data_IF_642891410053
#
_entry.id   IF_642891410053
#
_cell.length_a   1.000
_cell.length_b   1.000
_cell.length_c   1.000
_cell.angle_alpha   90.00
_cell.angle_beta   90.00
_cell.angle_gamma   90.00
#
_symmetry.space_group_name_H-M   'P 1'
#
loop_
_entity.id
_entity.type
_entity.pdbx_description
1 polymer ?
#
# COMPACT_ATOMS: atom_id res chain seq x y z
N UNK A 1 -11.61 1.85 6.01
CA UNK A 1 -10.41 2.31 6.84
C UNK A 1 -9.23 2.83 7.04
N UNK A 2 -8.84 3.86 5.27
CA UNK A 2 -8.27 4.52 5.16
C UNK A 2 -8.35 5.66 5.95
N UNK A 3 -9.26 6.59 5.69
CA UNK A 3 -9.46 8.19 6.65
C UNK A 3 -9.38 7.79 8.11
N UNK A 4 -9.21 6.53 8.67
CA UNK A 4 -9.19 6.45 9.84
C UNK A 4 -7.39 6.21 10.27
N UNK A 5 -6.71 5.72 9.73
CA UNK A 5 -5.77 5.78 9.87
C UNK A 5 -4.69 6.70 9.65
N UNK A 6 -5.06 7.31 8.69
CA UNK A 6 -3.86 8.68 7.50
C UNK A 6 -4.34 9.95 8.85
N UNK A 7 -5.94 9.60 9.57
CA UNK A 7 -6.11 11.00 10.68
C UNK A 7 -5.21 10.74 11.61
N UNK A 8 -5.52 9.33 11.88
CA UNK A 8 -4.31 8.98 13.28
C UNK A 8 -2.92 9.28 13.20
N UNK A 9 -2.21 9.11 12.32
CA UNK A 9 -0.85 9.74 11.81
C UNK A 9 -0.80 10.92 11.92
N UNK A 10 -1.40 11.99 11.18
CA UNK A 10 -1.53 13.04 11.08
C UNK A 10 -2.25 14.20 11.82
N UNK A 11 -2.94 13.74 13.23
CA UNK A 11 -3.39 14.06 13.73
C UNK A 11 -2.78 15.15 14.55
N UNK A 12 -3.07 16.77 15.35
CA UNK A 12 -2.61 17.36 16.47
C UNK A 12 -2.61 16.08 17.28
N UNK A 13 -1.62 16.25 18.42
CA UNK A 13 -0.96 15.62 19.76
C UNK A 13 -0.87 16.32 20.50
N UNK A 14 -1.71 16.55 21.80
CA UNK A 14 -1.80 17.55 22.87
C UNK A 14 -0.31 16.97 23.54
N UNK A 15 0.00 15.76 23.21
CA UNK A 15 1.06 15.13 24.25
C UNK A 15 2.38 15.10 23.26
N UNK A 16 2.26 15.49 22.14
CA UNK A 16 3.66 15.58 21.64
C UNK A 16 4.28 16.99 21.74
N UNK A 17 3.42 18.08 22.14
CA UNK A 17 3.58 19.44 22.57
C UNK A 17 3.70 19.64 23.80
N UNK A 18 3.30 19.14 25.14
CA UNK A 18 3.39 19.06 26.53
C UNK A 18 3.34 17.17 27.13
N UNK A 19 4.28 16.15 27.09
CA UNK A 19 4.83 15.68 27.25
C UNK A 19 4.47 14.95 28.81
N UNK A 20 4.12 15.74 29.64
CA UNK A 20 4.00 15.63 30.98
C UNK A 20 2.16 15.51 31.19
N UNK A 21 1.40 16.08 30.13
CA UNK A 21 -0.48 15.52 30.01
C UNK A 21 -0.41 14.30 28.65
N UNK A 22 0.70 13.48 28.53
CA UNK A 22 0.52 11.91 27.98
C UNK A 22 -0.47 11.16 28.62
N UNK A 23 0.09 11.05 29.54
CA UNK A 23 -1.23 10.11 30.34
C UNK A 23 -2.33 9.65 30.69
N UNK A 24 -3.63 11.43 30.36
CA UNK A 24 -5.08 12.06 30.22
C UNK A 24 -5.28 11.42 28.77
N UNK A 25 -4.64 11.22 27.94
CA UNK A 25 -5.17 9.99 26.91
C UNK A 25 -6.88 11.08 26.25
N UNK A 26 -6.32 12.46 26.16
CA UNK A 26 -7.49 13.18 26.40
C UNK A 26 -8.46 12.88 24.79
N UNK A 27 -7.87 12.66 23.91
CA UNK A 27 -8.34 12.62 22.32
C UNK A 27 -8.63 11.09 22.17
N UNK A 28 -7.75 10.38 23.15
CA UNK A 28 -8.50 9.06 23.35
C UNK A 28 -7.36 8.38 21.94
N UNK A 29 -6.27 9.03 21.74
CA UNK A 29 -5.51 8.56 21.13
C UNK A 29 -5.16 7.43 20.99
N UNK A 30 -4.13 7.26 22.08
CA UNK A 30 -3.46 5.76 22.41
C UNK A 30 -4.27 4.89 22.42
N UNK A 31 -5.45 4.92 23.33
CA UNK A 31 -6.48 3.99 22.82
C UNK A 31 -6.70 3.39 21.46
N UNK A 32 -7.09 4.95 20.63
CA UNK A 32 -7.31 4.27 18.95
C UNK A 32 -6.41 3.49 18.83
N UNK A 33 -5.16 4.10 18.74
CA UNK A 33 -3.82 3.92 18.04
C UNK A 33 -3.55 2.03 18.72
N UNK A 34 -3.79 1.67 19.64
CA UNK A 34 -3.85 0.45 20.18
C UNK A 34 -4.63 -0.49 20.23
N UNK A 35 -5.58 0.04 19.60
CA UNK A 35 -6.81 -0.85 18.73
C UNK A 35 -6.87 -0.71 17.63
N UNK A 36 -6.22 0.10 16.97
CA UNK A 36 -5.84 -0.08 15.29
C UNK A 36 -4.54 -0.88 15.36
N UNK A 37 -3.59 -0.73 16.29
CA UNK A 37 -2.56 -1.70 15.99
C UNK A 37 -2.67 -3.42 16.55
N UNK A 38 -3.77 -3.60 17.07
CA UNK A 38 -4.22 -4.68 17.26
C UNK A 38 -5.22 -5.37 16.55
N UNK A 39 -5.26 -4.61 14.99
CA UNK A 39 -6.48 -5.35 14.29
C UNK A 39 -5.28 -5.69 13.21
N UNK A 40 -4.34 -4.46 13.06
CA UNK A 40 -3.01 -4.85 12.13
C UNK A 40 -2.29 -6.35 12.29
N UNK A 41 -1.91 -5.91 13.61
CA UNK A 41 -1.64 -7.43 14.12
C UNK A 41 -1.63 -8.68 13.47
N UNK A 42 -3.05 -8.77 13.98
CA UNK A 42 -4.14 -9.92 13.48
C UNK A 42 -3.94 -10.21 11.80
N UNK A 43 -4.05 -9.61 11.42
CA UNK A 43 -4.18 -9.13 9.65
C UNK A 43 -2.98 -9.48 8.94
N UNK A 44 -1.98 -9.04 9.85
CA UNK A 44 -0.43 -9.83 9.46
C UNK A 44 -0.27 -11.05 9.90
N UNK A 45 -0.36 -11.50 10.85
CA UNK A 45 -0.60 -13.17 11.39
C UNK A 45 -1.44 -13.78 10.46
N UNK A 46 -2.72 -13.41 9.84
CA UNK A 46 -3.05 -14.38 9.20
C UNK A 46 -2.49 -14.21 7.95
N UNK A 47 -2.18 -13.42 6.99
CA UNK A 47 -1.48 -13.30 6.08
C UNK A 47 -0.32 -13.88 6.19
N UNK A 48 0.24 -13.63 6.91
CA UNK A 48 2.09 -14.45 6.92
C UNK A 48 1.58 -16.06 7.46
N UNK A 49 0.70 -16.32 8.00
CA UNK A 49 0.65 -17.82 7.95
C UNK A 49 0.04 -18.06 6.56
N UNK A 50 -0.54 -17.92 6.36
CA UNK A 50 -0.99 -18.27 4.75
C UNK A 50 -0.28 -18.35 3.81
N UNK A 51 1.05 -17.44 3.82
CA UNK A 51 2.19 -17.80 3.10
C UNK A 51 3.18 -18.35 3.75
N UNK A 52 3.21 -18.93 4.83
CA UNK A 52 4.12 -19.73 5.53
C UNK A 52 3.67 -21.42 5.06
N UNK A 53 2.52 -21.43 5.59
CA UNK A 53 1.35 -22.94 4.93
C UNK A 53 1.72 -23.08 3.43
N UNK A 54 1.68 -22.17 2.38
CA UNK A 54 2.10 -22.35 1.32
C UNK A 54 3.64 -22.70 1.21
N UNK A 55 4.63 -21.74 1.81
CA UNK A 55 6.04 -22.31 1.78
C UNK A 55 6.49 -23.96 2.37
N UNK A 56 5.60 -24.20 3.02
CA UNK A 56 5.43 -25.35 3.99
C UNK A 56 5.15 -26.32 2.61
N UNK A 57 3.98 -26.50 2.19
CA UNK A 57 3.41 -27.38 1.32
C UNK A 57 4.32 -27.06 0.03
N UNK A 58 4.68 -26.21 -0.50
CA UNK A 58 5.67 -26.43 -2.37
C UNK A 58 7.03 -26.65 -2.06
N UNK A 59 7.59 -26.60 -0.79
CA UNK A 59 8.79 -26.75 0.34
C UNK A 59 9.92 -26.71 -1.07
N UNK A 60 10.73 -27.36 -1.90
CA UNK A 60 11.80 -27.27 -2.74
C UNK A 60 11.22 -26.61 -4.22
N UNK A 61 9.95 -26.69 -4.42
CA UNK A 61 9.16 -26.18 -4.84
C UNK A 61 8.61 -24.31 -5.14
N UNK A 62 9.13 -24.36 -3.88
CA UNK A 62 8.73 -22.76 -3.40
C UNK A 62 9.19 -21.76 -4.28
N UNK A 63 8.29 -20.91 -5.08
CA UNK A 63 8.66 -20.07 -5.60
C UNK A 63 8.33 -18.47 -5.08
N UNK A 64 9.22 -17.42 -4.67
CA UNK A 64 8.49 -16.31 -3.73
C UNK A 64 7.65 -15.99 -5.22
N UNK A 65 6.52 -15.07 -4.76
CA UNK A 65 5.62 -14.54 -5.77
C UNK A 65 5.28 -12.98 -5.73
N UNK A 66 5.34 -12.76 -4.23
CA UNK A 66 5.35 -11.35 -4.13
C UNK A 66 6.12 -10.99 -2.50
N UNK A 67 5.55 -9.58 -2.23
CA UNK A 67 7.07 -9.28 -1.37
C UNK A 67 6.83 -9.69 0.02
N UNK A 68 5.70 -10.34 0.49
CA UNK A 68 5.67 -11.25 1.76
C UNK A 68 6.26 -12.12 1.25
N UNK A 69 6.36 -12.92 0.49
CA UNK A 69 7.48 -13.98 0.34
C UNK A 69 9.10 -13.66 0.60
N UNK A 70 9.44 -12.60 0.07
CA UNK A 70 10.64 -12.39 -0.05
C UNK A 70 10.90 -11.91 1.21
N UNK A 71 10.05 -11.44 1.93
CA UNK A 71 10.29 -11.01 3.11
C UNK A 71 10.87 -12.03 4.36
N UNK A 72 9.39 -12.74 4.01
CA UNK A 72 10.04 -13.91 4.70
C UNK A 72 10.54 -14.99 4.87
N UNK A 73 10.93 -15.17 3.25
CA UNK A 73 12.28 -15.99 3.31
C UNK A 73 13.78 -15.19 3.54
N UNK A 74 13.76 -13.82 3.44
CA UNK A 74 14.48 -13.06 3.88
C UNK A 74 15.11 -13.16 5.57
N UNK A 75 14.00 -13.30 6.33
CA UNK A 75 13.70 -13.50 7.50
C UNK A 75 14.22 -14.82 8.47
N UNK A 76 13.91 -15.85 7.17
CA UNK A 76 14.72 -17.29 7.59
C UNK A 76 15.58 -17.21 7.08
N UNK A 77 16.53 -16.87 6.55
CA UNK A 77 18.18 -16.70 6.12
C UNK A 77 18.87 -16.36 7.16
N UNK A 78 19.82 -17.06 7.51
CA UNK A 78 20.56 -16.71 8.82
C UNK A 78 21.81 -16.26 8.39
N UNK A 79 22.58 -16.27 6.97
CA UNK A 79 23.73 -15.08 6.66
C UNK A 79 23.17 -13.90 6.63
N UNK A 80 22.18 -13.97 7.10
CA UNK A 80 22.08 -11.85 6.56
C UNK A 80 22.92 -11.03 8.04
N UNK A 81 23.36 -10.34 7.54
CA UNK A 81 24.37 -9.63 8.34
C UNK A 81 23.33 -8.98 9.47
N UNK A 82 21.70 -8.72 9.48
CA UNK A 82 21.05 -8.35 10.55
C UNK A 82 19.74 -8.86 10.25
N UNK A 83 19.25 -9.96 11.31
CA UNK A 83 18.47 -10.70 11.23
C UNK A 83 17.62 -10.11 11.07
N UNK A 84 16.12 -10.59 10.41
CA UNK A 84 14.69 -9.74 10.33
C UNK A 84 13.92 -10.47 11.14
N UNK A 85 13.54 -9.85 12.51
CA UNK A 85 12.63 -10.32 12.90
C UNK A 85 11.34 -10.10 12.70
N UNK A 86 10.27 -10.80 13.36
CA UNK A 86 8.71 -10.66 12.11
C UNK A 86 7.65 -9.61 12.71
N UNK A 87 8.29 -8.92 13.67
CA UNK A 87 7.81 -7.44 14.18
C UNK A 87 8.63 -6.41 12.91
N UNK A 88 10.10 -6.69 12.56
CA UNK A 88 10.34 -6.01 11.72
C UNK A 88 9.67 -6.37 10.39
N UNK A 89 9.43 -7.24 9.64
CA UNK A 89 8.75 -8.21 8.66
C UNK A 89 7.70 -7.13 8.34
N UNK A 90 6.68 -7.48 9.81
CA UNK A 90 5.08 -6.88 9.82
C UNK A 90 5.33 -4.96 9.73
N UNK A 91 6.84 -4.78 10.47
CA UNK A 91 6.53 -3.38 10.07
C UNK A 91 6.54 -2.90 8.49
N UNK A 92 7.38 -4.04 7.91
CA UNK A 92 8.10 -3.20 6.38
C UNK A 92 6.74 -3.74 5.49
N UNK A 93 6.00 -4.49 5.74
CA UNK A 93 4.97 -4.93 4.85
C UNK A 93 4.07 -3.92 5.10
N UNK A 94 3.65 -3.32 6.43
CA UNK A 94 2.76 -2.05 6.73
C UNK A 94 3.22 -0.99 5.90
N UNK A 95 4.62 -0.39 6.05
CA UNK A 95 5.12 0.73 5.33
C UNK A 95 4.85 0.63 3.79
N UNK A 96 4.49 -0.11 3.08
CA UNK A 96 4.68 -0.71 1.96
C UNK A 96 3.27 -0.11 1.20
N UNK A 97 2.18 -1.11 2.03
CA UNK A 97 0.80 -0.69 2.03
C UNK A 97 0.30 0.31 2.42
N UNK A 98 1.02 0.86 3.06
CA UNK A 98 0.81 2.59 3.45
C UNK A 98 0.90 3.32 2.54
N UNK A 99 2.13 3.50 2.24
CA UNK A 99 2.77 4.53 1.17
C UNK A 99 2.73 4.34 0.02
N UNK A 100 1.96 2.78 -0.29
CA UNK A 100 1.64 2.98 -1.99
C UNK A 100 -0.01 3.44 -1.95
N UNK A 101 -0.42 3.23 -0.81
CA UNK A 101 -2.31 3.51 -1.39
C UNK A 101 -2.29 4.87 -1.34
N UNK A 102 -1.84 5.47 -0.07
CA UNK A 102 -2.48 6.71 -0.38
C UNK A 102 -1.84 7.80 -1.23
N UNK A 103 -0.40 7.84 -1.74
CA UNK A 103 0.11 8.41 -2.80
C UNK A 103 -0.73 8.34 -4.18
N UNK A 104 -0.86 6.76 -4.33
CA UNK A 104 -1.32 6.50 -5.39
C UNK A 104 -2.96 6.93 -5.77
N UNK A 105 -3.92 6.61 -4.45
CA UNK A 105 -5.04 7.48 -4.50
C UNK A 105 -5.17 8.71 -4.43
N UNK A 106 -4.55 9.30 -4.17
CA UNK A 106 -4.44 10.81 -4.50
C UNK A 106 -4.06 11.30 -5.54
N UNK A 107 -3.22 10.80 -6.25
CA UNK A 107 -2.36 11.08 -7.81
C UNK A 107 -3.68 10.70 -8.57
N UNK A 108 -4.49 9.70 -8.49
CA UNK A 108 -5.72 8.94 -9.09
C UNK A 108 -6.94 10.22 -8.91
N UNK A 109 -7.29 10.82 -7.71
CA UNK A 109 -8.03 12.22 -6.89
C UNK A 109 -7.98 12.90 -8.02
N UNK A 110 -6.54 13.74 -8.08
CA UNK A 110 -6.15 14.71 -8.91
C UNK A 110 -5.91 14.58 -10.55
N UNK A 111 -6.07 13.54 -10.82
CA UNK A 111 -5.87 13.27 -12.30
C UNK A 111 -7.65 12.97 -12.96
N UNK A 112 -8.26 13.02 -12.06
CA UNK A 112 -9.70 12.11 -12.21
C UNK A 112 -10.15 14.16 -12.25
N UNK A 113 -10.03 14.58 -10.78
CA UNK A 113 -10.78 15.53 -10.74
C UNK A 113 -10.59 17.07 -11.85
N UNK A 114 -9.07 16.66 -12.52
CA UNK A 114 -8.87 17.84 -13.62
C UNK A 114 -9.91 17.50 -14.51
N UNK A 115 -9.19 15.97 -14.94
CA UNK A 115 -9.87 15.56 -16.58
C UNK A 115 -11.67 15.37 -16.45
N UNK A 116 -12.13 15.69 -15.22
CA UNK A 116 -13.86 15.94 -15.40
C UNK A 116 -14.04 17.42 -15.71
N UNK A 117 -13.28 18.05 -15.34
CA UNK A 117 -13.32 19.69 -15.81
C UNK A 117 -12.64 19.88 -17.03
N UNK A 118 -12.20 19.28 -17.36
CA UNK A 118 -11.61 19.25 -19.03
C UNK A 118 -12.59 18.09 -19.67
N UNK A 119 -13.51 17.91 -20.26
CA UNK A 119 -14.18 16.73 -21.27
C UNK A 119 -13.65 16.47 -22.42
N UNK A 120 -12.79 17.60 -22.83
CA UNK A 120 -12.01 17.28 -24.20
C UNK A 120 -10.98 16.30 -24.32
N UNK A 121 -10.12 16.77 -22.86
CA UNK A 121 -8.81 15.51 -22.86
C UNK A 121 -9.53 14.27 -22.43
N UNK A 122 -10.41 13.57 -21.91
CA UNK A 122 -11.28 12.49 -21.35
C UNK A 122 -11.71 11.94 -22.65
N UNK A 123 -12.04 12.91 -23.92
CA UNK A 123 -12.52 12.43 -25.17
C UNK A 123 -10.94 11.88 -25.86
N UNK A 124 -10.41 12.96 -25.76
CA UNK A 124 -8.66 12.68 -26.27
C UNK A 124 -8.08 11.26 -25.78
N UNK A 125 -7.88 11.14 -24.73
CA UNK A 125 -7.82 9.78 -23.91
C UNK A 125 -8.45 8.28 -24.26
N UNK A 126 -9.54 8.72 -24.84
CA UNK A 126 -10.55 7.52 -24.80
C UNK A 126 -10.28 7.46 -26.04
N UNK A 127 -10.03 8.25 -27.19
CA UNK A 127 -9.44 8.37 -28.60
C UNK A 127 -7.92 7.80 -28.77
N UNK A 128 -6.92 7.42 -27.39
CA UNK A 128 -5.79 6.49 -27.77
C UNK A 128 -5.88 5.33 -27.46
N UNK A 129 -6.53 5.49 -26.34
CA UNK A 129 -6.89 4.36 -25.99
C UNK A 129 -7.57 3.16 -26.87
N UNK A 130 -8.54 4.14 -27.89
CA UNK A 130 -9.30 3.28 -28.85
C UNK A 130 -8.39 2.75 -30.24
N UNK A 131 -7.54 3.84 -30.17
CA UNK A 131 -6.55 3.48 -31.63
C UNK A 131 -5.44 2.65 -30.89
N UNK A 132 -5.35 2.88 -29.99
CA UNK A 132 -3.62 1.27 -29.66
C UNK A 132 -4.16 0.20 -29.24
N UNK A 133 -5.23 0.15 -28.40
CA UNK A 133 -5.59 -1.11 -27.77
C UNK A 133 -7.30 -1.84 -28.34
N UNK A 134 -8.04 -0.63 -28.90
CA UNK A 134 -9.00 -1.43 -29.42
C UNK A 134 -10.01 -1.49 -28.31
N UNK A 135 -10.92 -2.23 -28.70
CA UNK A 135 -12.76 -2.50 -27.90
C UNK A 135 -12.62 -4.32 -27.52
N UNK A 136 -11.77 -4.89 -28.40
CA UNK A 136 -11.83 -6.27 -28.20
C UNK A 136 -11.21 -7.22 -27.29
N UNK A 137 -10.29 -6.48 -26.42
CA UNK A 137 -9.42 -6.77 -25.00
C UNK A 137 -9.25 -5.96 -23.94
N UNK A 138 -8.97 -6.07 -22.86
CA UNK A 138 -8.31 -5.53 -21.28
C UNK A 138 -6.75 -4.60 -21.81
N UNK A 139 -6.68 -3.61 -21.57
CA UNK A 139 -5.37 -2.98 -21.15
C UNK A 139 -4.60 -4.26 -20.43
N UNK A 140 -3.57 -3.59 -21.38
CA UNK A 140 -2.10 -4.31 -20.48
C UNK A 140 -0.75 -3.39 -20.05
N UNK A 141 -0.10 -3.90 -19.30
CA UNK A 141 0.81 -3.21 -18.95
C UNK A 141 2.03 -2.45 -19.47
N UNK A 142 1.77 -3.54 -20.60
CA UNK A 142 3.30 -3.53 -21.99
C UNK A 142 2.46 -2.63 -22.74
N UNK A 143 1.22 -2.43 -22.87
CA UNK A 143 0.71 -1.22 -23.48
C UNK A 143 0.93 0.14 -23.27
N UNK A 144 1.29 0.66 -21.89
CA UNK A 144 1.54 1.84 -21.55
C UNK A 144 2.72 2.30 -22.29
N UNK A 145 3.68 1.61 -23.00
CA UNK A 145 4.40 2.23 -23.47
C UNK A 145 4.20 3.43 -24.67
N UNK A 146 2.90 2.70 -25.59
CA UNK A 146 2.37 3.42 -26.54
C UNK A 146 0.85 4.22 -26.08
N UNK A 147 0.90 4.69 -25.05
CA UNK A 147 0.23 5.62 -24.46
C UNK A 147 0.60 6.55 -24.20
N UNK A 148 1.12 7.41 -24.46
CA UNK A 148 1.47 9.13 -24.14
C UNK A 148 1.18 10.05 -24.11
N UNK A 149 -0.26 10.01 -24.24
CA UNK A 149 -1.48 10.98 -23.76
C UNK A 149 -1.55 10.60 -22.49
N UNK A 150 -1.91 9.26 -22.31
CA UNK A 150 -2.36 9.05 -20.75
C UNK A 150 -1.46 9.01 -19.92
N UNK A 151 0.19 8.74 -20.35
CA UNK A 151 1.75 9.13 -19.77
C UNK A 151 1.51 9.80 -19.45
N UNK A 152 1.02 11.61 -20.14
CA UNK A 152 1.09 12.67 -19.73
C UNK A 152 0.04 13.36 -18.78
N UNK A 153 -1.10 12.49 -18.15
CA UNK A 153 -2.01 12.81 -17.77
C UNK A 153 -1.61 12.54 -16.01
N UNK A 154 -0.59 11.52 -15.99
CA UNK A 154 -0.21 11.01 -15.06
C UNK A 154 1.21 11.74 -14.41
N UNK A 155 1.88 12.60 -15.32
CA UNK A 155 3.26 13.38 -15.18
C UNK A 155 2.86 14.44 -15.02
#
# INVERSE_FOLDING_TARGET
MKNRMLVQLTAFHLADWMPWMGFMDLQGYVKRMKALSKRFDKFYEHVFDEHRDRMKVEKQGFVARDVVDVLLKLAEDPNLEVQLSIDVVKGLAQDLIVGATDTTTTTIEWAMSELIKQPHLIKKATEELDRVIGKERWVQETDFTNLPFIDLILN
#
